data_IF_964452260972
#
_entry.id   IF_964452260972
#
_cell.length_a   1.000
_cell.length_b   1.000
_cell.length_c   1.000
_cell.angle_alpha   90.00
_cell.angle_beta   90.00
_cell.angle_gamma   90.00
#
_symmetry.space_group_name_H-M   'P 1'
#
loop_
_entity.id
_entity.type
_entity.pdbx_description
1 polymer ?
#
# COMPACT_ATOMS: atom_id res chain seq x y z
N UNK A 1 14.65 14.22 -58.88
CA UNK A 1 15.92 14.29 -59.45
C UNK A 1 16.59 13.10 -58.64
N UNK A 2 16.46 11.97 -59.84
CA UNK A 2 17.92 11.11 -60.08
C UNK A 2 18.55 10.75 -58.69
N UNK A 3 19.20 9.65 -59.13
CA UNK A 3 19.02 8.25 -59.69
C UNK A 3 19.86 7.49 -59.37
N UNK A 4 19.46 5.58 -59.41
CA UNK A 4 19.88 4.85 -60.43
C UNK A 4 20.96 4.31 -60.06
N UNK A 5 20.66 2.89 -59.65
CA UNK A 5 21.73 1.62 -60.46
C UNK A 5 23.02 1.18 -59.96
N UNK A 6 22.78 -0.11 -59.15
CA UNK A 6 24.04 -1.19 -59.35
C UNK A 6 23.90 -2.45 -58.84
N UNK A 7 23.24 -3.20 -59.81
CA UNK A 7 23.30 -4.80 -59.51
C UNK A 7 24.38 -5.06 -60.26
N UNK A 8 24.83 -6.18 -59.08
CA UNK A 8 25.71 -7.93 -60.01
C UNK A 8 25.30 -8.87 -59.11
N UNK A 9 24.52 -9.63 -60.65
CA UNK A 9 24.58 -11.23 -60.59
C UNK A 9 25.86 -12.05 -60.10
N UNK A 10 25.62 -12.91 -59.04
CA UNK A 10 26.61 -14.28 -58.96
C UNK A 10 25.94 -15.40 -58.77
N UNK A 11 25.32 -16.51 -58.75
CA UNK A 11 25.46 -17.98 -59.68
C UNK A 11 25.28 -18.55 -57.82
N UNK A 12 24.57 -19.25 -57.97
CA UNK A 12 23.69 -20.51 -57.51
C UNK A 12 24.66 -21.83 -57.21
N UNK A 13 24.93 -22.16 -55.93
CA UNK A 13 25.37 -23.54 -55.92
C UNK A 13 24.67 -24.59 -55.08
N UNK A 14 24.45 -25.73 -55.08
CA UNK A 14 23.11 -26.27 -54.73
C UNK A 14 24.01 -27.06 -53.75
N UNK A 15 23.71 -27.53 -52.42
CA UNK A 15 24.85 -28.45 -52.09
C UNK A 15 22.83 -28.99 -50.92
N UNK A 16 22.58 -30.57 -51.08
CA UNK A 16 22.12 -30.81 -50.33
C UNK A 16 22.57 -31.90 -49.47
N UNK A 17 22.22 -30.88 -48.17
CA UNK A 17 21.98 -31.59 -46.82
C UNK A 17 21.34 -31.90 -45.74
N UNK A 18 20.80 -33.31 -45.84
CA UNK A 18 19.58 -34.08 -44.97
C UNK A 18 19.75 -33.37 -43.75
N UNK A 19 18.20 -32.74 -43.63
CA UNK A 19 17.58 -32.35 -42.39
C UNK A 19 17.64 -33.60 -41.24
N UNK A 20 18.00 -33.77 -40.55
CA UNK A 20 17.51 -34.62 -39.12
C UNK A 20 17.06 -33.30 -38.34
N UNK A 21 15.28 -33.76 -38.29
CA UNK A 21 14.64 -32.91 -37.46
C UNK A 21 15.02 -33.59 -35.84
N UNK A 22 15.18 -32.61 -35.72
CA UNK A 22 15.46 -32.91 -33.80
C UNK A 22 14.22 -32.06 -33.47
N UNK A 23 13.46 -33.26 -33.03
CA UNK A 23 11.90 -32.75 -32.25
C UNK A 23 12.37 -32.43 -31.13
N UNK A 24 12.64 -30.93 -30.60
CA UNK A 24 12.63 -30.91 -29.04
C UNK A 24 11.37 -30.26 -28.60
N UNK A 25 11.05 -31.70 -28.14
CA UNK A 25 9.90 -31.48 -27.39
C UNK A 25 10.06 -31.05 -25.91
N UNK A 26 9.74 -29.54 -25.78
CA UNK A 26 9.87 -28.08 -24.93
C UNK A 26 8.46 -28.89 -24.22
N UNK A 27 8.95 -29.75 -23.12
CA UNK A 27 7.90 -30.30 -21.81
C UNK A 27 8.14 -28.91 -21.29
N UNK A 28 6.60 -28.14 -21.62
CA UNK A 28 6.48 -27.08 -20.41
C UNK A 28 6.11 -27.95 -19.22
N UNK A 29 7.05 -27.56 -18.53
CA UNK A 29 6.92 -27.76 -16.78
C UNK A 29 5.64 -26.96 -16.22
N UNK A 30 4.69 -27.39 -16.32
CA UNK A 30 3.17 -26.41 -15.81
C UNK A 30 3.92 -26.83 -14.04
N UNK A 31 4.13 -25.92 -13.32
CA UNK A 31 4.13 -25.75 -11.89
C UNK A 31 3.06 -26.85 -11.42
N UNK A 32 3.87 -27.87 -10.63
CA UNK A 32 3.39 -28.53 -9.82
C UNK A 32 2.52 -28.01 -9.00
N UNK A 33 1.09 -27.72 -9.00
CA UNK A 33 0.51 -27.75 -7.46
C UNK A 33 0.84 -28.54 -6.34
N UNK A 34 1.53 -28.21 -5.55
CA UNK A 34 1.98 -29.28 -4.08
C UNK A 34 0.29 -29.63 -3.79
N UNK A 35 -0.11 -30.56 -4.21
CA UNK A 35 -1.10 -31.10 -3.59
C UNK A 35 -0.30 -31.68 -2.59
N UNK A 36 0.38 -30.75 -1.48
CA UNK A 36 0.47 -31.29 0.14
C UNK A 36 -0.69 -31.96 0.74
N UNK A 37 -1.03 -32.68 0.85
CA UNK A 37 -2.34 -33.24 1.87
C UNK A 37 -2.07 -32.41 3.66
N UNK A 38 -1.36 -31.33 3.70
CA UNK A 38 -1.74 -30.44 4.96
C UNK A 38 -3.38 -29.87 5.08
N UNK A 39 -3.62 -29.49 6.01
CA UNK A 39 -4.29 -28.65 6.18
C UNK A 39 -4.99 -27.43 6.26
N UNK A 40 -5.72 -27.03 5.61
CA UNK A 40 -5.43 -25.69 4.85
C UNK A 40 -6.48 -24.37 5.61
N UNK A 41 -6.11 -23.59 6.02
CA UNK A 41 -7.32 -22.96 6.58
C UNK A 41 -7.63 -21.45 5.40
N UNK A 42 -8.40 -21.22 5.82
CA UNK A 42 -8.71 -19.65 4.86
C UNK A 42 -9.71 -18.25 5.69
N UNK A 43 -8.86 -17.23 5.12
CA UNK A 43 -9.17 -16.41 6.21
C UNK A 43 -9.61 -15.09 5.22
N UNK A 44 -10.60 -14.30 5.31
CA UNK A 44 -10.89 -12.81 4.65
C UNK A 44 -10.03 -11.92 4.92
N UNK A 45 -9.44 -10.59 4.90
CA UNK A 45 -9.15 -9.43 5.43
C UNK A 45 -10.03 -8.68 5.26
N UNK A 46 -9.96 -8.26 6.80
CA UNK A 46 -11.59 -7.62 7.18
C UNK A 46 -11.37 -6.32 8.06
N UNK A 47 -9.98 -5.84 8.11
CA UNK A 47 -9.49 -4.61 7.92
C UNK A 47 -7.72 -4.40 7.40
N UNK A 48 -7.73 -3.12 6.69
CA UNK A 48 -6.39 -3.03 6.25
C UNK A 48 -6.30 -1.51 6.50
N UNK A 49 -5.47 -0.86 6.73
CA UNK A 49 -4.75 0.38 6.93
C UNK A 49 -3.48 0.54 7.65
N UNK A 50 -2.94 1.91 7.20
CA UNK A 50 -2.15 2.41 7.63
C UNK A 50 -1.92 2.33 9.13
N UNK A 51 -0.85 1.65 9.93
CA UNK A 51 -1.27 1.92 11.38
C UNK A 51 -0.06 2.78 11.70
N UNK A 52 -0.99 3.55 12.39
CA UNK A 52 -0.21 5.01 13.36
C UNK A 52 -0.50 4.97 14.81
N UNK A 53 0.76 5.34 15.66
CA UNK A 53 0.04 5.52 16.93
C UNK A 53 -0.20 6.64 17.51
N UNK A 54 -0.98 7.13 18.29
CA UNK A 54 -1.36 8.43 18.87
C UNK A 54 -1.03 8.52 20.66
N UNK A 55 0.66 8.82 20.95
CA UNK A 55 0.57 8.99 22.34
C UNK A 55 0.79 10.39 22.37
N UNK A 56 1.09 10.74 23.81
CA UNK A 56 1.25 11.99 24.46
C UNK A 56 2.43 12.14 23.78
N UNK A 57 3.00 13.46 24.17
CA UNK A 57 4.49 13.89 23.57
C UNK A 57 5.00 13.72 21.92
N UNK A 58 4.06 12.56 21.04
CA UNK A 58 4.34 12.54 19.53
C UNK A 58 4.74 13.92 18.37
N UNK A 59 3.77 14.74 18.72
CA UNK A 59 3.89 16.21 18.56
C UNK A 59 3.68 17.49 19.11
N UNK A 60 4.89 17.14 19.91
CA UNK A 60 5.11 18.72 21.32
C UNK A 60 4.70 20.20 20.30
N UNK A 61 5.35 20.49 19.55
CA UNK A 61 4.95 21.39 18.69
C UNK A 61 3.60 21.80 17.99
N UNK A 62 2.67 20.56 18.53
CA UNK A 62 1.05 20.44 18.43
C UNK A 62 1.08 19.86 16.98
N UNK A 63 -0.12 19.28 16.47
CA UNK A 63 -0.88 18.79 15.14
C UNK A 63 -0.38 19.96 14.06
N UNK A 64 -0.44 19.19 12.76
CA UNK A 64 -0.67 19.64 11.29
C UNK A 64 -1.92 20.26 11.60
N UNK A 65 -2.01 21.70 10.46
CA UNK A 65 -3.70 21.25 10.06
C UNK A 65 -3.88 20.43 9.11
N UNK A 66 -5.45 19.97 9.44
CA UNK A 66 -6.20 19.27 8.76
C UNK A 66 -7.23 19.64 7.56
N UNK A 67 -7.44 20.77 7.22
CA UNK A 67 -8.40 20.76 6.22
C UNK A 67 -7.31 21.68 5.34
N UNK A 68 -7.79 21.44 4.31
CA UNK A 68 -7.30 22.23 3.09
C UNK A 68 -7.27 23.93 3.52
N UNK A 69 -7.97 24.45 4.30
CA UNK A 69 -8.09 25.88 4.92
C UNK A 69 -6.33 26.23 5.64
N UNK A 70 -6.53 24.99 6.45
CA UNK A 70 -5.39 25.35 7.43
C UNK A 70 -4.23 25.11 6.90
N UNK A 71 -3.94 24.44 5.74
CA UNK A 71 -2.83 24.28 5.09
C UNK A 71 -2.42 25.55 4.17
N UNK A 72 -3.34 25.72 3.45
CA UNK A 72 -3.32 26.98 2.33
C UNK A 72 -2.84 27.82 3.46
N UNK A 73 -3.52 28.67 4.42
CA UNK A 73 -2.85 28.94 5.81
C UNK A 73 -1.38 28.80 5.87
N UNK A 74 -0.75 27.93 6.01
CA UNK A 74 0.84 27.55 6.72
C UNK A 74 1.41 27.79 4.74
N UNK A 75 1.09 27.46 3.65
CA UNK A 75 1.47 27.54 2.57
C UNK A 75 1.80 29.06 2.11
N UNK A 76 0.86 29.90 2.51
CA UNK A 76 0.88 31.88 2.51
C UNK A 76 1.99 31.58 3.36
N UNK A 77 1.61 31.66 4.94
CA UNK A 77 3.00 32.03 5.38
C UNK A 77 4.22 32.04 5.32
N UNK A 78 5.17 30.49 4.68
CA UNK A 78 5.62 29.90 4.26
C UNK A 78 6.33 31.39 2.80
N UNK A 79 5.26 31.70 2.48
CA UNK A 79 5.62 32.40 1.22
C UNK A 79 5.97 33.32 1.56
N UNK A 80 5.86 34.29 2.65
CA UNK A 80 5.90 35.38 3.51
C UNK A 80 5.00 36.37 3.55
N UNK A 81 3.68 36.19 3.57
CA UNK A 81 2.94 36.65 3.34
C UNK A 81 2.50 36.84 5.18
N UNK A 82 2.43 38.32 5.76
CA UNK A 82 2.13 38.13 7.01
C UNK A 82 0.89 37.68 7.78
N UNK A 83 0.42 37.59 8.90
CA UNK A 83 -0.20 36.67 9.36
C UNK A 83 -1.84 37.44 9.53
N UNK A 84 -1.73 38.96 9.79
CA UNK A 84 -2.74 39.87 8.99
C UNK A 84 -3.27 39.38 7.76
N UNK A 85 -2.44 39.63 6.52
CA UNK A 85 -2.48 39.35 5.21
C UNK A 85 -3.16 37.77 5.04
N UNK A 86 -2.69 36.97 5.82
CA UNK A 86 -3.09 35.20 5.35
C UNK A 86 -4.70 35.46 6.03
N UNK A 87 -4.88 36.10 7.22
CA UNK A 87 -6.28 36.16 7.69
C UNK A 87 -7.33 36.54 6.84
N UNK A 88 -6.47 37.70 5.96
CA UNK A 88 -7.54 38.58 5.06
C UNK A 88 -7.70 37.43 3.99
N UNK A 89 -6.78 36.73 3.51
CA UNK A 89 -7.08 36.18 2.59
C UNK A 89 -7.75 34.63 2.23
N UNK A 90 -7.46 34.22 3.51
CA UNK A 90 -8.51 33.34 3.94
C UNK A 90 -10.03 33.32 4.03
N UNK A 91 -10.37 34.83 4.95
CA UNK A 91 -11.52 34.64 5.11
C UNK A 91 -12.00 35.43 3.40
N UNK A 92 -11.33 35.53 2.44
CA UNK A 92 -11.80 35.77 0.69
C UNK A 92 -12.24 34.37 0.33
N UNK A 93 -10.85 33.44 0.78
CA UNK A 93 -10.93 31.98 0.56
C UNK A 93 -12.82 31.31 0.58
N UNK A 94 -13.20 31.72 2.09
CA UNK A 94 -14.11 31.05 3.01
C UNK A 94 -15.02 32.02 2.28
N UNK A 95 -15.14 32.69 1.66
CA UNK A 95 -16.42 33.09 0.79
C UNK A 95 -16.60 32.80 -0.80
N UNK A 96 -15.45 31.79 -1.03
CA UNK A 96 -15.55 30.94 -2.22
C UNK A 96 -15.52 32.37 -3.69
N UNK A 97 -15.61 31.71 -4.89
CA UNK A 97 -15.92 32.59 -5.86
C UNK A 97 -14.55 33.57 -6.53
N UNK A 98 -14.45 34.67 -6.44
CA UNK A 98 -13.93 35.28 -6.69
C UNK A 98 -12.24 35.77 -5.42
N UNK A 99 -12.50 34.47 -4.15
CA UNK A 99 -12.06 35.13 -3.25
C UNK A 99 -10.73 33.76 -3.33
N UNK A 100 -11.46 32.49 -3.67
CA UNK A 100 -10.58 31.34 -3.83
C UNK A 100 -10.19 31.59 -4.88
N UNK A 101 -10.21 32.08 -6.10
CA UNK A 101 -9.56 32.07 -6.81
C UNK A 101 -8.49 32.92 -7.41
N UNK A 102 -8.48 34.13 -6.51
CA UNK A 102 -7.19 34.75 -5.41
C UNK A 102 -6.71 34.37 -4.87
N UNK A 103 -6.36 33.40 -4.32
CA UNK A 103 -5.57 32.54 -3.32
C UNK A 103 -4.99 31.48 -4.23
N UNK A 104 -6.12 31.31 -4.87
CA UNK A 104 -5.48 29.91 -6.03
C UNK A 104 -3.97 30.74 -7.06
N UNK A 105 -4.77 32.15 -7.52
CA UNK A 105 -3.67 32.65 -8.46
C UNK A 105 -2.34 32.41 -7.27
N UNK A 106 -2.49 33.18 -6.09
CA UNK A 106 -1.38 33.34 -5.21
C UNK A 106 -0.10 32.35 -5.40
N UNK A 107 -0.96 30.72 -5.34
CA UNK A 107 -0.29 29.52 -5.15
C UNK A 107 0.63 29.26 -6.21
N UNK A 108 -0.27 29.55 -7.09
CA UNK A 108 0.07 29.00 -8.72
C UNK A 108 1.18 30.13 -9.41
N UNK A 109 1.38 31.08 -9.31
CA UNK A 109 2.08 32.44 -9.72
C UNK A 109 3.95 31.93 -8.82
N UNK A 110 3.45 30.94 -7.63
CA UNK A 110 4.86 30.42 -6.87
C UNK A 110 5.32 29.23 -7.24
N UNK A 111 4.75 28.34 -7.97
CA UNK A 111 4.86 27.00 -8.59
C UNK A 111 5.56 27.26 -9.66
N UNK A 112 7.12 27.39 -9.79
CA UNK A 112 7.65 27.43 -10.98
C UNK A 112 8.42 26.44 -11.23
N UNK A 113 8.64 25.64 -12.78
CA UNK A 113 9.94 24.73 -13.04
C UNK A 113 10.39 25.50 -14.31
N UNK A 114 11.91 25.98 -14.27
CA UNK A 114 12.28 26.15 -15.12
C UNK A 114 11.73 28.19 -15.77
N UNK A 115 11.19 28.34 -14.80
CA UNK A 115 10.54 30.19 -14.70
C UNK A 115 9.31 29.83 -15.34
N UNK A 116 8.83 28.37 -15.87
CA UNK A 116 7.57 28.17 -16.03
C UNK A 116 6.65 28.20 -15.02
N UNK A 117 5.43 28.52 -15.20
CA UNK A 117 4.29 28.39 -14.04
C UNK A 117 3.52 26.83 -14.45
N UNK A 118 3.43 26.24 -13.35
CA UNK A 118 2.87 25.00 -13.54
C UNK A 118 1.78 24.60 -12.44
N UNK A 119 0.62 23.44 -12.42
CA UNK A 119 -0.16 23.47 -11.29
C UNK A 119 0.71 22.75 -10.17
N UNK A 120 0.54 23.58 -8.91
CA UNK A 120 0.79 22.79 -7.68
C UNK A 120 0.26 21.54 -7.38
N UNK A 121 -0.95 21.32 -8.37
CA UNK A 121 -1.78 19.76 -7.56
C UNK A 121 -0.80 18.70 -8.41
N UNK A 122 -0.31 19.16 -9.53
CA UNK A 122 0.35 17.88 -10.77
C UNK A 122 1.97 18.32 -10.45
N UNK A 123 2.32 19.05 -9.53
CA UNK A 123 3.80 19.66 -9.67
C UNK A 123 4.11 20.06 -8.12
N UNK A 124 3.90 19.30 -7.53
CA UNK A 124 3.86 19.88 -5.84
C UNK A 124 5.13 20.11 -5.38
N UNK A 125 6.59 19.59 -5.80
CA UNK A 125 7.61 19.97 -5.96
C UNK A 125 7.99 21.36 -6.31
N UNK A 126 7.42 22.41 -7.23
CA UNK A 126 7.67 23.42 -7.29
C UNK A 126 6.77 24.38 -6.52
N UNK A 127 6.16 23.91 -5.12
CA UNK A 127 5.65 24.46 -4.31
C UNK A 127 6.94 24.57 -2.64
N UNK A 128 7.16 25.68 -2.33
CA UNK A 128 7.85 25.73 -1.00
C UNK A 128 7.53 24.96 -0.33
N UNK A 129 8.38 23.79 0.39
CA UNK A 129 8.14 23.39 1.43
C UNK A 129 7.75 23.84 2.72
N UNK A 130 6.46 23.76 3.08
CA UNK A 130 5.30 24.49 4.23
C UNK A 130 6.22 23.85 5.24
N UNK A 131 7.08 23.36 5.62
CA UNK A 131 7.48 22.52 7.09
C UNK A 131 6.88 21.56 7.80
N UNK A 132 5.82 20.70 7.38
CA UNK A 132 5.25 20.07 8.29
C UNK A 132 6.21 19.41 9.19
N UNK A 133 5.12 19.46 10.39
CA UNK A 133 6.14 19.28 12.13
C UNK A 133 5.69 17.26 11.86
N UNK A 134 6.61 16.98 12.14
CA UNK A 134 7.35 15.42 12.04
C UNK A 134 7.09 14.79 13.35
N UNK A 135 6.53 13.69 13.51
CA UNK A 135 6.64 13.17 14.82
C UNK A 135 8.29 12.92 15.89
N UNK A 136 8.15 13.01 16.82
CA UNK A 136 9.65 13.22 17.83
C UNK A 136 9.51 11.87 18.28
N UNK A 137 8.40 11.27 18.80
CA UNK A 137 8.38 10.11 19.67
C UNK A 137 9.53 9.13 18.92
N UNK A 138 10.05 8.28 20.47
CA UNK A 138 10.73 7.28 19.84
C UNK A 138 10.07 5.79 19.72
N UNK A 139 9.15 5.77 19.43
CA UNK A 139 7.90 4.29 19.96
C UNK A 139 7.76 4.63 18.71
N UNK A 140 7.10 3.15 18.53
CA UNK A 140 5.82 2.91 17.43
C UNK A 140 6.12 1.44 17.14
N UNK A 141 5.08 0.67 16.43
CA UNK A 141 4.75 -0.24 15.89
C UNK A 141 5.54 -0.43 14.26
N UNK A 142 5.78 -1.57 14.02
CA UNK A 142 6.82 -2.00 12.44
C UNK A 142 7.71 -2.70 13.01
N UNK A 143 8.70 -2.98 11.76
CA UNK A 143 9.30 -4.33 11.95
C UNK A 143 10.66 -3.25 11.39
N UNK A 144 11.37 -3.81 12.06
CA UNK A 144 13.41 -4.23 11.11
C UNK A 144 13.17 -4.64 9.96
N UNK A 145 13.01 -3.19 8.61
CA UNK A 145 13.13 -3.68 7.69
C UNK A 145 14.66 -3.87 6.89
N UNK A 146 15.68 -3.56 7.00
CA UNK A 146 17.03 -3.25 7.20
C UNK A 146 18.15 -3.97 7.41
N UNK A 147 18.01 -4.24 8.53
CA UNK A 147 18.84 -5.13 9.53
C UNK A 147 19.92 -4.08 10.23
N UNK A 148 19.40 -2.56 10.27
CA UNK A 148 19.83 -1.59 11.09
C UNK A 148 19.56 -0.92 12.08
N UNK A 149 20.69 0.11 12.55
CA UNK A 149 20.19 0.66 14.17
C UNK A 149 20.65 1.62 13.67
N UNK A 150 19.88 3.03 13.26
CA UNK A 150 20.03 4.71 13.01
C UNK A 150 19.10 4.67 14.28
N UNK A 151 19.80 6.60 14.24
CA UNK A 151 19.49 8.03 15.41
C UNK A 151 17.30 7.85 14.96
N UNK A 152 17.26 7.90 13.57
CA UNK A 152 15.98 7.83 13.30
C UNK A 152 15.36 7.07 13.46
N UNK A 153 15.58 5.21 13.56
CA UNK A 153 14.49 4.33 14.00
C UNK A 153 13.80 4.71 15.51
N UNK A 154 12.71 3.71 15.42
CA UNK A 154 11.91 3.48 16.37
C UNK A 154 12.16 2.44 17.39
N UNK A 155 11.46 2.63 18.74
CA UNK A 155 11.47 1.31 19.34
C UNK A 155 10.34 0.66 19.34
N UNK A 156 10.16 -0.57 19.11
CA UNK A 156 8.77 -1.54 18.99
C UNK A 156 7.91 -1.31 20.35
N UNK A 157 6.98 -0.77 20.50
CA UNK A 157 6.08 -0.65 21.36
C UNK A 157 5.68 -1.85 21.81
N UNK A 158 5.45 -3.29 20.84
CA UNK A 158 4.83 -4.26 21.42
C UNK A 158 6.10 -5.24 21.60
N UNK A 159 7.52 -5.21 21.29
CA UNK A 159 8.58 -6.14 22.09
C UNK A 159 9.45 -5.36 22.37
N UNK A 160 9.54 -3.67 22.32
CA UNK A 160 10.27 -3.54 23.20
C UNK A 160 12.00 -3.42 22.52
N UNK A 161 11.83 -4.00 21.52
CA UNK A 161 13.26 -4.09 20.50
C UNK A 161 13.83 -2.67 19.59
N UNK A 162 14.96 -2.10 19.29
CA UNK A 162 15.21 -1.05 18.45
C UNK A 162 15.51 -1.21 17.19
N UNK A 163 15.60 -0.54 16.60
CA UNK A 163 15.60 -0.43 14.81
C UNK A 163 14.35 -0.56 14.12
N UNK A 164 13.25 -0.20 14.53
CA UNK A 164 11.99 -0.41 14.05
C UNK A 164 11.72 1.02 12.81
N UNK A 165 11.69 0.22 11.68
CA UNK A 165 11.41 1.65 10.36
C UNK A 165 9.59 1.26 10.54
N UNK A 166 9.57 2.76 10.33
CA UNK A 166 7.87 3.38 10.01
C UNK A 166 8.11 4.92 9.73
N UNK A 167 9.13 5.23 8.68
CA UNK A 167 8.95 6.58 8.64
C UNK A 167 7.95 7.38 7.78
N UNK A 168 7.31 6.22 7.44
CA UNK A 168 5.50 7.02 7.37
C UNK A 168 4.71 7.95 8.45
N UNK A 169 4.93 7.03 9.77
CA UNK A 169 3.95 7.68 11.01
C UNK A 169 5.26 8.28 10.67
N UNK A 170 6.33 8.61 10.92
CA UNK A 170 7.02 9.92 11.50
C UNK A 170 7.00 11.35 10.42
N UNK A 171 6.53 10.63 9.10
CA UNK A 171 6.19 12.59 8.35
C UNK A 171 4.62 12.62 8.61
N UNK A 172 3.87 11.54 8.81
CA UNK A 172 2.49 11.41 9.14
C UNK A 172 1.53 11.87 10.40
N UNK A 173 2.25 11.33 11.23
CA UNK A 173 1.65 10.82 12.59
C UNK A 173 1.34 12.04 13.06
N UNK A 174 1.64 13.80 12.72
CA UNK A 174 1.71 15.02 13.10
C UNK A 174 0.47 15.18 12.76
N UNK A 175 -0.41 14.91 11.70
CA UNK A 175 -1.24 15.27 11.01
C UNK A 175 -2.46 14.56 11.17
N UNK A 176 -3.60 15.18 11.71
CA UNK A 176 -4.89 14.99 12.51
C UNK A 176 -5.54 13.43 11.98
N UNK A 177 -5.97 13.69 10.90
CA UNK A 177 -6.42 12.61 10.16
C UNK A 177 -5.69 11.35 10.21
N UNK A 178 -4.58 11.31 10.14
CA UNK A 178 -3.69 9.95 10.46
C UNK A 178 -3.33 9.30 12.06
N UNK A 179 -4.34 10.23 12.97
CA UNK A 179 -3.50 9.92 14.30
C UNK A 179 -5.31 8.97 14.85
N UNK A 180 -4.49 7.92 15.31
CA UNK A 180 -5.42 6.79 15.87
C UNK A 180 -4.69 5.79 16.74
N UNK A 181 -5.03 4.94 16.94
CA UNK A 181 -4.70 4.15 18.28
C UNK A 181 -5.32 2.33 17.46
N UNK A 182 -4.67 1.34 18.05
CA UNK A 182 -5.07 -0.33 17.80
C UNK A 182 -6.44 -0.10 17.89
N UNK A 183 -7.57 -0.05 18.77
CA UNK A 183 -8.76 0.16 18.98
C UNK A 183 -9.94 0.98 18.13
N UNK A 184 -9.66 2.36 18.77
CA UNK A 184 -9.86 3.35 17.69
C UNK A 184 -9.12 3.84 15.89
N UNK A 185 -9.16 3.18 14.71
CA UNK A 185 -8.28 3.95 13.94
C UNK A 185 -8.46 5.40 13.33
N UNK A 186 -7.83 5.87 12.70
CA UNK A 186 -7.35 7.24 12.50
C UNK A 186 -8.53 7.73 11.40
N UNK A 187 -8.89 8.48 11.80
CA UNK A 187 -10.05 9.36 10.44
C UNK A 187 -9.74 8.97 9.14
N UNK A 188 -8.86 8.83 8.60
CA UNK A 188 -8.02 8.36 7.26
C UNK A 188 -7.92 7.02 6.96
N UNK A 189 -7.43 6.35 7.79
CA UNK A 189 -7.62 4.45 8.15
C UNK A 189 -8.70 4.06 8.20
N UNK A 190 -9.96 4.66 8.77
CA UNK A 190 -11.13 4.42 8.64
C UNK A 190 -11.70 4.37 7.18
N UNK A 191 -11.35 5.66 6.30
CA UNK A 191 -12.12 6.30 5.06
C UNK A 191 -11.34 5.16 4.30
N UNK A 192 -9.92 5.16 4.38
CA UNK A 192 -9.27 3.97 3.16
C UNK A 192 -9.79 2.49 3.81
N UNK A 193 -9.98 1.73 4.79
CA UNK A 193 -10.97 0.82 5.07
C UNK A 193 -12.14 0.65 4.08
N UNK A 194 -12.92 1.64 4.17
CA UNK A 194 -14.24 1.63 3.80
C UNK A 194 -14.18 1.79 2.06
N UNK A 195 -13.12 2.61 1.65
CA UNK A 195 -13.32 2.14 0.26
C UNK A 195 -12.35 1.20 -0.32
N UNK A 196 -11.61 0.22 0.85
CA UNK A 196 -11.30 -1.07 0.36
C UNK A 196 -12.59 -2.04 0.67
N UNK A 197 -13.11 -2.10 1.02
CA UNK A 197 -14.24 -2.81 1.95
C UNK A 197 -15.42 -2.88 0.81
N UNK A 198 -15.86 -1.78 0.50
CA UNK A 198 -17.33 -1.35 -0.10
C UNK A 198 -16.99 -1.11 -1.94
N UNK A 199 -15.47 -0.89 -2.26
CA UNK A 199 -14.97 -0.56 -3.61
C UNK A 199 -14.35 -1.91 -4.14
N UNK A 200 -13.63 -2.68 -3.57
CA UNK A 200 -12.59 -3.18 -3.95
C UNK A 200 -13.28 -4.85 -3.89
N UNK A 201 -12.26 -5.67 -4.91
CA UNK A 201 -12.48 -6.89 -4.23
C UNK A 201 -11.52 -7.46 -3.10
N UNK A 202 -12.26 -8.27 -1.99
CA UNK A 202 -11.84 -8.59 -0.72
C UNK A 202 -10.01 -9.50 -1.48
N UNK A 203 -9.28 -9.13 0.02
CA UNK A 203 -8.39 -10.14 -0.19
C UNK A 203 -8.67 -11.52 0.97
N UNK A 204 -7.98 -12.68 0.26
CA UNK A 204 -8.07 -13.31 1.22
C UNK A 204 -6.54 -14.10 1.67
N UNK A 205 -6.32 -14.54 2.45
CA UNK A 205 -5.40 -15.15 3.17
C UNK A 205 -5.28 -16.63 3.52
N UNK A 206 -4.81 -17.53 3.29
CA UNK A 206 -4.82 -19.38 3.26
C UNK A 206 -3.15 -19.36 3.86
N UNK A 207 -3.50 -20.40 4.95
CA UNK A 207 -2.44 -20.70 5.58
C UNK A 207 -2.60 -22.42 5.52
N UNK A 208 -1.50 -23.00 4.71
CA UNK A 208 -1.55 -24.80 4.65
C UNK A 208 -0.05 -24.93 5.40
N UNK A 209 -0.09 -25.63 6.35
CA UNK A 209 0.40 -27.00 6.83
C UNK A 209 1.23 -27.89 6.09
N UNK A 210 2.14 -27.81 6.22
CA UNK A 210 3.43 -28.01 5.49
C UNK A 210 4.07 -29.55 5.55
N UNK A 211 3.71 -31.04 5.43
CA UNK A 211 3.73 -31.86 6.04
C UNK A 211 5.18 -32.42 5.84
N UNK A 212 5.51 -32.74 6.92
CA UNK A 212 7.47 -33.39 7.11
C UNK A 212 7.89 -32.36 7.33
N UNK A 213 7.44 -30.71 7.47
CA UNK A 213 8.71 -29.65 7.92
C UNK A 213 8.85 -29.61 9.57
N UNK A 214 9.86 -28.52 9.41
CA UNK A 214 9.82 -27.79 10.92
C UNK A 214 8.59 -27.75 11.46
N UNK A 215 8.76 -28.11 12.61
CA UNK A 215 7.62 -27.62 13.93
C UNK A 215 6.60 -26.43 13.39
N UNK A 216 5.40 -26.20 12.98
CA UNK A 216 5.81 -24.52 13.11
C UNK A 216 5.41 -24.19 11.36
N UNK A 217 6.59 -24.83 10.76
CA UNK A 217 6.37 -23.88 9.27
C UNK A 217 5.15 -24.42 8.37
N UNK A 218 4.94 -23.27 7.79
CA UNK A 218 3.62 -22.84 7.08
C UNK A 218 3.40 -22.50 5.69
N UNK A 219 2.69 -22.76 4.87
CA UNK A 219 2.70 -21.75 3.44
C UNK A 219 1.54 -20.95 3.63
N UNK A 220 2.17 -19.44 3.55
CA UNK A 220 0.79 -18.48 4.01
C UNK A 220 0.64 -17.61 2.14
N UNK A 221 -0.21 -18.13 1.57
CA UNK A 221 -1.01 -17.48 0.28
C UNK A 221 -1.87 -16.06 0.68
N UNK A 222 -1.53 -15.01 0.07
CA UNK A 222 -2.42 -14.08 0.32
C UNK A 222 -2.80 -13.64 -1.31
N UNK A 223 -3.76 -13.27 -1.41
CA UNK A 223 -4.55 -13.18 -2.44
C UNK A 223 -6.00 -12.33 -3.00
N UNK A 224 -5.90 -11.70 -4.34
CA UNK A 224 -7.43 -11.02 -4.46
C UNK A 224 -8.15 -12.18 -4.93
N UNK A 225 -9.61 -11.99 -4.04
CA UNK A 225 -10.75 -11.96 -4.42
C UNK A 225 -11.20 -11.62 -5.66
N UNK A 226 -12.41 -12.69 -6.31
CA UNK A 226 -13.02 -12.00 -7.40
C UNK A 226 -14.62 -11.27 -6.79
N UNK A 227 -14.84 -11.55 -5.75
CA UNK A 227 -15.86 -10.84 -5.02
C UNK A 227 -15.07 -9.94 -3.60
N UNK A 228 -16.29 -8.90 -3.53
CA UNK A 228 -16.24 -7.65 -2.13
C UNK A 228 -16.25 -8.49 -0.92
N UNK A 229 -15.92 -7.82 -0.07
CA UNK A 229 -15.81 -8.41 1.50
C UNK A 229 -17.47 -8.55 1.97
N UNK A 230 -18.16 -9.86 2.03
CA UNK A 230 -19.26 -9.56 2.29
C UNK A 230 -19.78 -9.26 3.88
N UNK A 231 -20.48 -8.37 4.11
CA UNK A 231 -20.89 -7.82 5.35
C UNK A 231 -22.36 -8.57 5.84
N UNK A 232 -22.57 -8.24 7.11
CA UNK A 232 -23.82 -8.24 7.63
C UNK A 232 -24.62 -7.25 7.33
N UNK A 233 -26.01 -7.08 7.66
CA UNK A 233 -26.66 -5.71 7.80
C UNK A 233 -26.12 -4.76 8.76
N UNK A 234 -25.18 -4.79 9.82
CA UNK A 234 -24.61 -3.60 10.38
C UNK A 234 -23.47 -2.86 9.56
N UNK A 235 -23.24 -3.60 8.82
CA UNK A 235 -21.75 -3.44 7.94
C UNK A 235 -20.60 -3.88 8.65
N UNK A 236 -20.91 -4.92 9.58
CA UNK A 236 -19.70 -5.71 10.13
C UNK A 236 -19.52 -6.74 9.17
N UNK A 237 -17.88 -7.20 8.78
CA UNK A 237 -17.53 -8.49 8.10
C UNK A 237 -18.10 -9.90 8.57
N UNK A 238 -18.94 -10.28 7.53
CA UNK A 238 -19.09 -11.66 7.60
C UNK A 238 -18.59 -12.77 7.84
N UNK A 239 -18.45 -13.53 9.08
CA UNK A 239 -17.38 -14.84 9.30
C UNK A 239 -18.06 -16.16 8.53
N UNK A 240 -17.37 -16.67 8.30
CA UNK A 240 -16.95 -18.07 7.36
C UNK A 240 -18.16 -17.99 5.72
N UNK A 241 -17.77 -16.60 5.46
CA UNK A 241 -18.54 -16.71 4.07
C UNK A 241 -17.34 -17.28 3.59
N UNK A 242 -18.23 -17.22 1.87
CA UNK A 242 -17.36 -18.47 0.91
C UNK A 242 -17.22 -16.98 -0.22
N UNK A 243 -15.70 -17.33 -0.68
CA UNK A 243 -15.09 -16.12 -1.78
C UNK A 243 -14.80 -17.02 -3.18
N UNK A 244 -14.64 -16.55 -3.85
CA UNK A 244 -14.04 -17.47 -4.87
C UNK A 244 -12.43 -16.54 -5.32
N UNK A 245 -11.49 -17.50 -5.43
CA UNK A 245 -10.27 -16.66 -5.54
C UNK A 245 -10.33 -16.01 -6.99
N UNK A 246 -9.32 -15.09 -7.10
CA UNK A 246 -9.40 -14.54 -8.09
C UNK A 246 -7.77 -15.19 -8.87
N UNK A 247 -7.77 -15.87 -10.20
CA UNK A 247 -6.74 -16.55 -10.58
C UNK A 247 -5.49 -15.71 -11.48
N UNK A 248 -5.91 -14.41 -11.12
CA UNK A 248 -4.63 -13.71 -12.07
C UNK A 248 -3.41 -13.81 -10.85
N UNK A 249 -2.33 -14.26 -11.59
CA UNK A 249 -0.77 -14.73 -10.82
C UNK A 249 -0.18 -13.22 -10.54
N UNK A 250 -0.78 -11.93 -10.96
CA UNK A 250 -0.49 -10.70 -10.60
C UNK A 250 -1.02 -10.19 -8.83
N UNK A 251 -1.95 -11.24 -8.58
CA UNK A 251 -2.37 -11.26 -7.67
C UNK A 251 -2.89 -11.73 -6.46
N UNK A 252 -1.54 -12.87 -6.68
CA UNK A 252 -0.76 -14.00 -5.56
C UNK A 252 0.62 -14.22 -5.35
N UNK A 253 0.22 -13.75 -4.06
CA UNK A 253 1.58 -13.80 -2.92
C UNK A 253 2.10 -15.25 -2.51
N UNK A 254 2.51 -15.65 -2.47
CA UNK A 254 2.81 -17.54 -1.19
C UNK A 254 4.52 -17.34 -0.83
N UNK A 255 4.29 -17.51 0.29
CA UNK A 255 5.53 -17.34 1.17
C UNK A 255 5.59 -18.32 2.42
N UNK A 256 6.65 -18.66 2.63
CA UNK A 256 6.69 -20.05 4.28
C UNK A 256 7.12 -18.78 5.21
N UNK A 257 5.82 -19.00 6.20
CA UNK A 257 5.78 -18.61 7.78
C UNK A 257 6.07 -19.95 8.80
N UNK A 258 6.12 -19.24 9.10
CA UNK A 258 5.99 -19.99 11.20
C UNK A 258 4.67 -19.50 11.73
N UNK A 259 4.04 -20.40 12.14
CA UNK A 259 3.17 -20.51 13.42
C UNK A 259 3.24 -21.22 14.23
N UNK A 260 3.35 -20.88 14.96
CA UNK A 260 3.17 -20.75 16.88
C UNK A 260 2.11 -20.42 17.81
N UNK A 261 2.35 -20.98 18.64
CA UNK A 261 1.55 -20.80 19.79
C UNK A 261 0.46 -19.47 19.36
N UNK A 262 -0.19 -20.00 18.31
CA UNK A 262 -1.08 -18.64 17.62
C UNK A 262 -0.63 -17.21 17.02
N UNK A 263 0.62 -17.65 16.95
CA UNK A 263 1.41 -16.10 16.35
C UNK A 263 1.91 -16.73 15.05
N UNK A 264 1.82 -16.32 13.84
CA UNK A 264 2.07 -16.25 12.42
C UNK A 264 3.09 -15.31 12.25
N UNK A 265 4.14 -15.40 11.62
CA UNK A 265 5.08 -14.49 11.31
C UNK A 265 5.72 -15.15 9.80
N UNK A 266 5.83 -14.10 8.72
CA UNK A 266 6.74 -13.93 7.92
C UNK A 266 7.91 -13.17 8.14
N UNK A 267 9.01 -13.90 7.59
CA UNK A 267 10.32 -13.13 7.47
C UNK A 267 10.09 -12.80 6.48
N UNK A 268 11.46 -11.55 6.54
CA UNK A 268 11.68 -10.71 5.39
C UNK A 268 11.74 -11.50 4.13
N UNK A 269 10.75 -10.69 3.01
CA UNK A 269 10.76 -11.22 1.42
C UNK A 269 11.05 -10.06 0.59
N UNK A 270 11.54 -10.44 0.00
CA UNK A 270 11.90 -9.50 -1.19
C UNK A 270 10.53 -8.37 -1.95
N UNK A 271 9.69 -9.18 -1.68
CA UNK A 271 8.32 -8.45 -2.48
C UNK A 271 7.00 -8.76 -1.83
N UNK A 272 6.14 -8.15 -1.47
CA UNK A 272 4.82 -8.41 -1.98
C UNK A 272 3.83 -7.04 -2.57
N UNK A 273 3.05 -7.81 -3.84
CA UNK A 273 2.27 -6.92 -4.49
C UNK A 273 1.17 -7.32 -4.81
N UNK A 274 0.03 -6.60 -4.68
CA UNK A 274 -0.89 -6.82 -4.79
C UNK A 274 -2.26 -5.85 -5.54
N UNK A 275 -2.64 -5.92 -6.50
CA UNK A 275 -3.94 -5.43 -6.93
C UNK A 275 -4.90 -4.86 -6.47
N UNK A 276 -4.85 -3.72 -5.67
CA UNK A 276 -5.42 -2.79 -4.40
C UNK A 276 -6.58 -2.16 -5.09
N UNK A 277 -6.70 -1.47 -6.30
CA UNK A 277 -7.42 -1.01 -6.93
C UNK A 277 -7.51 0.72 -6.35
N UNK A 278 -7.19 0.98 -5.37
CA UNK A 278 -7.28 2.08 -4.72
C UNK A 278 -7.18 3.36 -5.71
N UNK A 279 -7.83 4.40 -5.17
CA UNK A 279 -8.08 5.92 -5.81
C UNK A 279 -6.72 6.10 -6.95
N UNK A 280 -5.84 6.18 -6.64
CA UNK A 280 -4.75 6.51 -7.45
C UNK A 280 -3.44 5.45 -7.95
N UNK A 281 -3.67 4.31 -7.03
CA UNK A 281 -2.50 3.24 -7.08
C UNK A 281 -3.24 2.04 -7.02
N UNK A 282 -3.16 1.17 -8.66
CA UNK A 282 -3.25 0.46 -8.56
C UNK A 282 -3.08 -0.83 -7.92
N UNK A 283 -2.26 -0.72 -7.63
CA UNK A 283 -0.88 -1.97 -6.80
C UNK A 283 -0.39 -0.98 -5.35
N UNK A 284 -0.64 -2.50 -4.36
CA UNK A 284 0.18 -1.92 -3.35
C UNK A 284 1.63 -2.92 -3.39
N UNK A 285 2.49 -2.35 -3.38
CA UNK A 285 3.60 -2.60 -3.83
C UNK A 285 4.79 -2.58 -1.96
N UNK A 286 4.82 -3.65 -1.78
CA UNK A 286 6.08 -3.44 -0.47
C UNK A 286 7.63 -4.69 -0.71
N UNK A 287 8.43 -3.49 -1.11
CA UNK A 287 9.90 -4.64 -0.85
C UNK A 287 9.71 -4.63 0.84
N UNK A 288 11.33 -5.87 0.99
CA UNK A 288 11.47 -6.42 2.02
C UNK A 288 10.11 -6.49 3.77
N UNK A 289 8.90 -6.63 2.71
CA UNK A 289 7.69 -7.03 3.07
C UNK A 289 8.45 -8.15 4.30
N UNK A 290 7.13 -7.84 5.60
CA UNK A 290 7.24 -8.94 6.42
C UNK A 290 6.06 -8.91 7.18
N UNK A 291 5.58 -10.16 8.09
CA UNK A 291 4.34 -9.88 8.43
C UNK A 291 4.52 -10.78 9.63
N UNK A 292 3.63 -10.27 11.04
CA UNK A 292 3.48 -10.65 11.96
C UNK A 292 1.60 -10.34 12.47
N UNK A 293 1.50 -11.23 13.11
CA UNK A 293 -0.23 -11.93 13.23
C UNK A 293 -0.53 -12.37 14.50
N UNK A 294 -1.08 -12.31 15.20
CA UNK A 294 -1.54 -13.44 16.47
C UNK A 294 -3.44 -13.47 16.45
N UNK A 295 -2.88 -14.79 16.15
CA UNK A 295 -5.02 -15.38 16.74
C UNK A 295 -5.67 -14.85 18.10
N UNK A 296 -6.90 -14.66 18.01
CA UNK A 296 -7.50 -14.44 19.18
C UNK A 296 -8.23 -15.62 19.46
N UNK A 297 -9.04 -16.25 20.32
CA UNK A 297 -9.48 -16.69 21.09
C UNK A 297 -11.02 -17.44 20.10
N UNK A 298 -11.33 -16.47 18.76
CA UNK A 298 -12.39 -16.72 17.78
C UNK A 298 -11.89 -16.88 16.95
N UNK A 299 -10.63 -17.23 16.60
CA UNK A 299 -9.97 -17.60 15.43
C UNK A 299 -9.64 -16.63 14.41
N UNK A 300 -9.90 -14.95 14.72
CA UNK A 300 -9.93 -13.94 13.89
C UNK A 300 -7.79 -13.61 14.13
N UNK A 301 -7.48 -13.36 13.00
CA UNK A 301 -5.88 -12.78 12.78
C UNK A 301 -6.13 -10.91 13.11
N UNK A 302 -5.19 -10.86 13.75
CA UNK A 302 -4.64 -9.54 14.01
C UNK A 302 -3.30 -9.35 14.11
N UNK A 303 -3.11 -8.49 13.66
CA UNK A 303 -1.44 -7.86 13.27
C UNK A 303 -1.29 -6.90 12.72
N UNK A 304 0.10 -6.82 12.21
CA UNK A 304 0.96 -6.01 11.18
C UNK A 304 1.66 -6.96 10.24
N UNK A 305 1.30 -5.78 8.62
CA UNK A 305 2.26 -6.16 7.55
C UNK A 305 3.20 -4.87 7.11
N UNK A 306 4.27 -4.76 6.81
CA UNK A 306 4.99 -3.76 6.94
C UNK A 306 6.27 -4.23 5.49
N UNK A 307 7.13 -3.24 5.13
CA UNK A 307 8.01 -3.12 4.17
C UNK A 307 7.88 -1.80 3.89
N UNK A 308 8.96 -1.27 2.54
CA UNK A 308 9.42 -0.03 1.94
C UNK A 308 8.39 0.03 0.79
N UNK A 309 7.93 1.39 0.67
CA UNK A 309 7.13 1.15 -0.55
C UNK A 309 6.82 2.90 -0.77
N UNK A 310 7.14 3.12 -2.36
CA UNK A 310 7.90 3.44 -3.13
C UNK A 310 6.76 4.72 -2.82
N UNK A 311 7.77 6.19 -2.26
CA UNK A 311 6.73 7.45 -1.61
C UNK A 311 5.55 7.82 -2.34
N UNK A 312 6.26 8.05 -3.61
CA UNK A 312 5.95 9.03 -4.55
C UNK A 312 4.28 8.62 -5.10
N UNK A 313 4.14 7.27 -5.52
CA UNK A 313 2.73 6.36 -5.48
C UNK A 313 2.06 6.55 -4.39
N UNK A 314 2.69 6.48 -3.11
CA UNK A 314 1.64 6.69 -1.34
C UNK A 314 1.16 8.32 -1.34
N UNK A 315 1.96 9.01 -2.29
CA UNK A 315 1.55 10.48 -2.16
C UNK A 315 0.58 10.74 -3.19
N UNK A 316 0.65 10.44 -4.41
CA UNK A 316 -0.28 10.23 -5.27
C UNK A 316 -2.26 9.60 -4.49
N UNK A 317 -1.83 8.54 -4.18
CA UNK A 317 -2.75 7.52 -3.54
C UNK A 317 -3.04 8.63 -2.64
N UNK A 318 -2.57 9.49 -1.44
CA UNK A 318 -3.17 10.45 -0.58
C UNK A 318 -3.76 11.54 -1.43
N UNK A 319 -3.23 12.09 -2.25
CA UNK A 319 -3.38 13.40 -2.52
C UNK A 319 -4.51 13.64 -3.60
N UNK A 320 -5.20 12.50 -4.08
CA UNK A 320 -6.09 12.60 -4.80
C UNK A 320 -7.65 12.10 -4.52
N UNK A 321 -7.59 12.01 -3.05
CA UNK A 321 -8.92 11.60 -2.28
C UNK A 321 -9.37 12.42 -1.88
N UNK A 322 -9.05 13.82 -1.55
CA UNK A 322 -9.75 14.99 -1.35
C UNK A 322 -9.49 15.07 0.15
N UNK A 323 -9.37 13.84 1.38
CA UNK A 323 -9.06 13.85 2.65
C UNK A 323 -8.13 14.60 3.00
N UNK A 324 -6.89 14.57 2.36
CA UNK A 324 -5.58 15.47 3.05
C UNK A 324 -5.62 16.61 2.02
N UNK A 325 -5.38 17.93 2.62
CA UNK A 325 -5.77 19.03 2.18
C UNK A 325 -4.75 19.71 1.62
N UNK A 326 -3.30 19.31 2.17
CA UNK A 326 -2.05 20.18 1.97
C UNK A 326 -1.33 18.63 1.18
N UNK A 327 -1.27 18.83 -0.04
CA UNK A 327 -0.81 18.04 -1.01
C UNK A 327 1.02 18.29 -1.08
N UNK A 328 1.27 19.64 -1.30
CA UNK A 328 2.31 20.20 -1.06
C UNK A 328 3.29 19.87 0.22
N UNK A 329 2.67 19.81 1.08
CA UNK A 329 3.16 19.67 2.78
C UNK A 329 3.36 17.68 2.52
N UNK A 330 2.42 17.27 2.15
CA UNK A 330 2.54 15.81 2.47
C UNK A 330 3.95 15.27 1.25
N UNK A 331 3.77 16.02 0.39
CA UNK A 331 4.93 15.77 -0.95
C UNK A 331 6.24 16.06 -0.01
N UNK A 332 7.02 17.47 0.49
CA UNK A 332 7.61 17.53 1.33
C UNK A 332 7.94 16.86 2.41
N UNK A 333 6.74 16.63 3.20
CA UNK A 333 7.32 15.55 4.23
C UNK A 333 7.67 14.13 3.75
N UNK A 334 7.34 12.91 3.01
CA UNK A 334 7.49 12.16 2.57
C UNK A 334 8.79 11.96 1.71
N UNK A 335 8.81 12.85 0.96
CA UNK A 335 10.24 12.82 0.34
C UNK A 335 11.43 13.33 1.32
N UNK A 336 11.29 13.78 2.60
CA UNK A 336 12.00 13.63 3.26
C UNK A 336 12.42 12.51 4.17
N UNK A 337 11.32 12.15 4.75
CA UNK A 337 11.25 11.03 5.53
C UNK A 337 11.76 9.60 4.89
N UNK A 338 11.24 9.74 3.40
CA UNK A 338 11.74 8.52 2.58
C UNK A 338 13.38 8.11 3.12
N UNK A 339 13.44 7.07 3.02
CA UNK A 339 14.76 5.33 3.84
C UNK A 339 15.07 4.64 3.21
N UNK A 340 14.90 4.61 2.12
CA UNK A 340 15.21 3.46 1.63
C UNK A 340 15.12 3.29 -0.45
N UNK A 341 16.06 2.37 -0.79
CA UNK A 341 15.94 2.62 -2.36
C UNK A 341 16.30 3.39 -2.90
N UNK A 342 17.81 4.10 -2.48
CA UNK A 342 18.20 5.55 -3.04
C UNK A 342 18.62 5.30 -4.71
N UNK A 343 17.89 6.10 -5.45
CA UNK A 343 18.07 6.52 -6.54
C UNK A 343 19.68 6.94 -6.86
N UNK A 344 20.10 6.13 -8.09
CA UNK A 344 21.69 5.84 -8.18
C UNK A 344 22.38 7.26 -8.79
N UNK A 345 21.06 8.00 -9.72
CA UNK A 345 21.65 8.87 -10.21
C UNK A 345 21.77 10.43 -8.95
N UNK A 346 20.66 10.58 -8.03
CA UNK A 346 20.82 11.98 -7.35
C UNK A 346 20.81 11.42 -5.86
N UNK A 347 21.05 9.83 -5.46
CA UNK A 347 21.12 9.60 -3.88
C UNK A 347 19.99 9.71 -3.57
N UNK A 348 18.80 10.43 -3.67
CA UNK A 348 17.51 10.47 -2.98
C UNK A 348 16.62 9.06 -3.00
N UNK A 349 16.35 8.71 -1.86
CA UNK A 349 15.52 7.41 -1.56
C UNK A 349 14.25 8.21 -1.96
N UNK A 350 13.65 6.64 -2.67
CA UNK A 350 12.45 6.43 -3.60
C UNK A 350 11.44 6.06 -2.69
N UNK A 351 11.74 4.75 -1.56
CA UNK A 351 10.92 4.74 -0.39
C UNK A 351 10.84 4.72 0.50
N UNK A 352 9.47 4.54 1.16
CA UNK A 352 9.33 4.94 2.50
C UNK A 352 9.07 3.66 3.38
N UNK A 353 10.04 3.66 4.46
CA UNK A 353 9.14 2.14 5.36
C UNK A 353 7.49 3.03 6.13
N UNK A 354 6.88 1.66 5.62
CA UNK A 354 5.69 1.31 6.30
C UNK A 354 5.20 0.48 7.26
N UNK A 355 4.45 0.86 8.09
CA UNK A 355 3.44 -0.54 9.24
C UNK A 355 2.08 -0.02 8.37
N UNK A 356 1.42 -1.54 8.53
CA UNK A 356 -0.10 -1.65 8.03
C UNK A 356 -1.00 -2.63 9.46
N UNK A 357 -2.07 -1.70 9.57
CA UNK A 357 -2.54 -3.00 10.63
C UNK A 357 -3.45 -3.80 9.29
N UNK A 358 -3.35 -5.15 9.60
CA UNK A 358 -4.02 -6.01 9.08
C UNK A 358 -4.40 -7.14 9.94
N UNK A 359 -5.83 -7.23 10.15
CA UNK A 359 -6.66 -8.41 10.34
C UNK A 359 -7.36 -8.92 9.49
N UNK A 360 -7.94 -10.44 9.80
CA UNK A 360 -8.53 -11.58 8.93
C UNK A 360 -9.25 -12.55 9.77
N UNK A 361 -10.55 -12.69 9.24
CA UNK A 361 -11.00 -13.78 10.07
C UNK A 361 -11.82 -14.74 9.24
N UNK A 362 -12.52 -16.31 10.01
CA UNK A 362 -12.66 -17.31 9.21
C UNK A 362 -13.37 -17.28 7.97
N UNK A 363 -12.81 -17.54 6.97
CA UNK A 363 -13.87 -17.66 5.49
C UNK A 363 -13.41 -18.86 4.84
N UNK A 364 -14.47 -19.00 3.46
CA UNK A 364 -14.13 -20.37 2.89
C UNK A 364 -13.81 -19.99 1.30
N UNK A 365 -12.86 -20.51 0.59
CA UNK A 365 -12.29 -20.54 -0.48
C UNK A 365 -12.87 -21.21 -1.61
N UNK A 366 -13.13 -21.01 -2.82
CA UNK A 366 -13.71 -22.01 -3.61
C UNK A 366 -12.86 -21.67 -5.20
N UNK A 367 -12.18 -22.25 -5.83
CA UNK A 367 -11.73 -22.68 -7.40
C UNK A 367 -12.71 -21.63 -8.04
N UNK A 368 -12.24 -20.32 -8.87
CA UNK A 368 -12.71 -19.97 -9.79
C UNK A 368 -13.58 -21.34 -10.57
N UNK A 369 -14.73 -20.94 -11.32
CA UNK A 369 -15.67 -21.65 -12.14
C UNK A 369 -15.97 -22.74 -10.93
N UNK A 370 -16.12 -22.97 -9.83
CA UNK A 370 -16.82 -23.76 -8.57
C UNK A 370 -18.25 -23.29 -8.92
N UNK A 371 -19.21 -23.74 -9.60
CA UNK A 371 -20.75 -23.29 -9.49
C UNK A 371 -20.74 -23.78 -7.50
N UNK A 372 -21.31 -22.89 -7.17
CA UNK A 372 -21.63 -24.08 -5.38
C UNK A 372 -23.42 -24.61 -6.38
N UNK A 373 -22.75 -25.67 -6.41
CA UNK A 373 -24.74 -26.60 -6.70
C UNK A 373 -25.29 -25.79 -5.38
N UNK A 374 -26.13 -25.36 -5.58
CA UNK A 374 -26.98 -25.40 -4.84
C UNK A 374 -28.20 -26.79 -4.52
N UNK A 375 -28.26 -27.31 -3.84
CA UNK A 375 -28.71 -28.41 -4.03
C UNK A 375 -30.41 -28.14 -3.25
N UNK A 376 -31.02 -27.61 -4.78
CA UNK A 376 -32.45 -27.96 -5.18
C UNK A 376 -32.68 -28.99 -4.35
N UNK A 377 -33.34 -29.19 -3.05
CA UNK A 377 -34.00 -30.56 -2.75
C UNK A 377 -35.10 -30.90 -3.69
N UNK A 378 -35.04 -31.69 -3.93
CA UNK A 378 -35.92 -31.94 -5.19
C UNK A 378 -37.36 -32.70 -3.74
N UNK A 379 -38.28 -31.48 -4.03
CA UNK A 379 -39.75 -31.22 -3.23
C UNK A 379 -40.26 -32.26 -4.08
N UNK A 380 -40.83 -33.71 -3.53
CA UNK A 380 -41.61 -34.71 -4.19
C UNK A 380 -43.20 -33.83 -4.52
N UNK A 381 -43.36 -33.86 -5.59
CA UNK A 381 -44.50 -33.10 -6.35
C UNK A 381 -45.56 -34.29 -5.54
N UNK A 382 -46.48 -33.45 -5.22
CA UNK A 382 -48.12 -33.89 -5.40
C UNK A 382 -48.45 -34.75 -5.71
#
# INVERSE_FOLDING_TARGET
MWGRNGGIRGQAILQRGAALGVVLSLLVASPASIAAGGQSRTFVVSFFAQQFTNNPGDCPGGVNPEDERGQIAVALRTMGHSSAEVRRLMAGWDQGGEGERKVNEILERRALINGEPVNPMTHPEAVPDPQLKFVVAKQTVGFDLDDKQSAEDFVDMVTGKPGVDNQLFRALGCNQNFRGTWTSPSAYGEWVWVQLRDSQPAWLMTITDVPDAKAGEVIVRIQRSLDHLRSNMDGSPRWHATYRADPDPRSINEYRGFLRDGELAISRQPRFSILWNGLSSPVLNLSQFQLRLKQDARGQWDGLIGGFQPWRELYFAFSHNGIVGDRPGLWHAMKKAADAEPDPTTGQNLSISAAYRFTAIPAFVTAPGSQVRTAMRDRPKP
#
